data_IF_338269994031
#
_entry.id   IF_338269994031
#
_cell.length_a   1.000
_cell.length_b   1.000
_cell.length_c   1.000
_cell.angle_alpha   90.00
_cell.angle_beta   90.00
_cell.angle_gamma   90.00
#
_symmetry.space_group_name_H-M   'P 1'
#
loop_
_entity.id
_entity.type
_entity.pdbx_description
1 polymer ?
#
# COMPACT_ATOMS: atom_id res chain seq x y z
N UNK A 1 -5.04 8.50 -13.17
CA UNK A 1 -4.17 7.87 -11.96
C UNK A 1 -4.65 8.03 -11.03
N UNK A 2 -5.13 7.65 -9.46
CA UNK A 2 -5.36 8.11 -8.17
C UNK A 2 -4.30 8.50 -7.39
N UNK A 3 -4.44 9.51 -6.83
CA UNK A 3 -2.89 9.74 -5.27
C UNK A 3 -3.26 9.73 -4.52
N UNK A 4 -2.97 9.81 -3.36
CA UNK A 4 -2.97 9.94 -2.22
C UNK A 4 -1.48 10.57 -1.55
N UNK A 5 -2.05 11.44 -0.49
CA UNK A 5 -0.75 12.11 0.45
C UNK A 5 -0.48 10.96 1.31
N UNK A 6 0.96 10.94 1.47
CA UNK A 6 1.42 10.23 2.89
C UNK A 6 0.60 10.80 4.02
N UNK A 7 0.02 12.25 4.69
CA UNK A 7 -0.38 11.97 5.76
C UNK A 7 -2.16 11.38 6.19
N UNK A 8 -2.35 10.33 4.75
CA UNK A 8 -4.13 10.22 4.65
C UNK A 8 -3.87 9.02 5.61
N UNK A 9 -5.20 9.16 6.32
CA UNK A 9 -5.23 7.64 7.37
C UNK A 9 -5.15 6.46 6.29
N UNK A 10 -5.60 6.37 5.29
CA UNK A 10 -5.93 5.11 4.40
C UNK A 10 -4.78 4.55 3.76
N UNK A 11 -3.60 5.45 3.34
CA UNK A 11 -2.32 5.25 3.10
C UNK A 11 -1.75 3.98 2.92
N UNK A 12 -1.77 3.39 3.92
CA UNK A 12 -1.36 1.52 4.24
C UNK A 12 -2.31 0.36 3.19
N UNK A 13 -3.88 1.13 3.73
CA UNK A 13 -4.63 0.49 3.38
C UNK A 13 -4.62 0.86 1.17
N UNK A 14 -4.37 1.97 0.77
CA UNK A 14 -4.59 2.05 -0.84
C UNK A 14 -3.00 1.66 -1.12
N UNK A 15 -1.82 1.85 -0.39
CA UNK A 15 -0.85 1.04 -1.48
C UNK A 15 -0.68 -0.87 -1.22
N UNK A 16 -1.48 -1.45 -0.45
CA UNK A 16 -1.77 -3.05 -0.12
C UNK A 16 -2.75 -3.32 -1.12
N UNK A 17 -3.65 -2.53 -1.37
CA UNK A 17 -4.57 -2.57 -2.29
C UNK A 17 -4.39 -2.67 -3.98
N UNK A 18 -3.46 -2.63 -4.27
CA UNK A 18 -2.97 -3.03 -5.46
C UNK A 18 -1.32 -4.04 -5.37
N UNK A 19 -1.17 -4.58 -4.38
CA UNK A 19 -0.23 -5.74 -4.20
C UNK A 19 -1.17 -7.37 -4.75
N UNK A 20 -0.67 -7.19 -5.77
CA UNK A 20 -1.44 -8.85 -6.08
C UNK A 20 -0.63 -10.25 -5.89
N UNK A 21 0.45 -9.70 -5.38
CA UNK A 21 1.81 -11.21 -5.29
C UNK A 21 1.41 -11.53 -3.59
N UNK A 22 0.81 -12.69 -3.67
CA UNK A 22 1.15 -13.49 -2.58
C UNK A 22 2.12 -13.67 -1.51
N UNK A 23 3.23 -13.69 -1.95
CA UNK A 23 4.52 -13.83 -1.49
C UNK A 23 5.18 -12.55 -1.01
N UNK A 24 4.56 -11.61 -1.31
CA UNK A 24 4.63 -10.23 -0.94
C UNK A 24 3.88 -9.73 0.61
N UNK A 25 3.17 -10.10 0.12
CA UNK A 25 2.01 -9.95 0.95
C UNK A 25 2.37 -10.23 2.51
N UNK A 26 2.97 -11.73 2.59
CA UNK A 26 3.23 -12.65 3.59
C UNK A 26 5.09 -12.13 4.00
N UNK A 27 5.45 -11.30 3.20
CA UNK A 27 6.79 -11.20 3.06
C UNK A 27 6.87 -9.70 4.81
N UNK A 28 5.48 -8.82 3.76
CA UNK A 28 5.34 -7.59 4.29
C UNK A 28 4.33 -8.38 5.86
N UNK A 29 3.70 -9.29 6.39
CA UNK A 29 3.06 -9.76 7.71
C UNK A 29 4.30 -10.33 8.52
N UNK A 30 5.62 -11.06 7.63
CA UNK A 30 6.71 -11.18 8.71
C UNK A 30 7.78 -9.84 9.00
N UNK A 31 7.57 -9.42 8.19
CA UNK A 31 9.22 -8.78 8.27
C UNK A 31 8.73 -6.67 8.33
N UNK A 32 7.27 -6.47 8.79
CA UNK A 32 6.76 -5.00 9.45
C UNK A 32 7.00 -5.23 10.87
N UNK A 33 7.03 -4.42 11.46
CA UNK A 33 6.57 -3.93 12.70
C UNK A 33 5.19 -3.19 12.88
N UNK A 34 4.86 -2.78 12.28
CA UNK A 34 3.71 -2.26 12.09
C UNK A 34 2.73 -2.67 11.84
N UNK A 35 1.47 -2.68 13.15
CA UNK A 35 0.24 -3.76 12.82
C UNK A 35 -0.80 -3.54 12.07
N UNK A 36 -1.03 -2.21 11.69
CA UNK A 36 -1.97 -1.69 10.51
C UNK A 36 -0.91 -2.29 9.54
N UNK A 37 0.09 -2.51 9.18
CA UNK A 37 0.42 -2.80 8.09
C UNK A 37 0.15 -4.58 7.93
N UNK A 38 0.48 -5.37 8.45
CA UNK A 38 -0.14 -6.10 9.39
C UNK A 38 -1.28 -7.12 8.65
N UNK A 39 -2.03 -5.95 9.25
CA UNK A 39 -3.32 -6.14 9.36
C UNK A 39 -3.66 -6.14 7.81
N UNK A 40 -3.78 -5.13 7.16
CA UNK A 40 -4.40 -4.83 5.52
C UNK A 40 -3.62 -5.91 4.89
N UNK A 41 -2.46 -6.16 5.47
CA UNK A 41 -1.65 -7.72 4.61
C UNK A 41 -2.44 -8.88 4.55
N UNK A 42 -2.92 -9.32 5.87
CA UNK A 42 -3.43 -10.21 6.20
C UNK A 42 -4.85 -10.27 5.68
N UNK A 43 -5.81 -9.32 5.91
CA UNK A 43 -7.41 -9.11 5.35
C UNK A 43 -7.16 -9.14 3.82
N UNK A 44 -5.89 -8.59 3.25
CA UNK A 44 -5.95 -9.43 1.76
C UNK A 44 -5.30 -10.39 1.47
N UNK A 45 -4.85 -11.18 2.16
CA UNK A 45 -4.10 -12.20 1.67
C UNK A 45 -5.09 -13.69 2.14
N UNK A 46 -5.39 -14.33 1.04
CA UNK A 46 -6.40 -15.58 0.96
C UNK A 46 -5.77 -16.56 0.74
N UNK A 47 -6.38 -17.55 2.05
CA UNK A 47 -5.48 -18.71 2.40
C UNK A 47 -6.47 -20.23 1.83
N UNK A 48 -6.06 -21.00 0.90
CA UNK A 48 -7.35 -22.32 0.12
C UNK A 48 -6.45 -23.40 0.89
N UNK A 49 -6.86 -24.36 1.68
CA UNK A 49 -6.21 -24.95 2.05
C UNK A 49 -6.37 -26.38 1.16
N UNK A 50 -5.62 -27.26 1.12
CA UNK A 50 -5.25 -28.60 -0.30
C UNK A 50 -6.74 -29.26 0.17
N UNK A 51 -7.33 -29.70 -0.27
CA UNK A 51 -8.18 -31.23 -0.35
C UNK A 51 -7.88 -32.39 -0.87
N UNK A 52 -8.06 -33.14 0.34
CA UNK A 52 -6.82 -34.79 0.83
C UNK A 52 -7.15 -35.45 -0.90
N UNK A 53 -7.78 -35.19 -2.04
CA UNK A 53 -7.31 -35.73 -3.26
C UNK A 53 -6.29 -35.05 -3.56
N UNK A 54 -6.06 -33.42 -3.84
CA UNK A 54 -4.36 -32.73 -3.94
C UNK A 54 -3.89 -32.84 -3.47
N UNK A 55 -3.97 -33.31 -1.89
CA UNK A 55 -2.48 -33.72 -1.06
C UNK A 55 -2.01 -35.02 -1.72
N UNK A 56 -3.39 -35.77 -1.74
CA UNK A 56 -2.85 -37.32 -2.38
C UNK A 56 -1.96 -37.30 -3.90
N UNK A 57 -2.24 -36.25 -3.96
CA UNK A 57 -2.01 -36.29 -5.58
C UNK A 57 -0.53 -35.36 -5.52
N UNK A 58 -0.12 -34.44 -4.74
CA UNK A 58 1.32 -34.09 -4.64
C UNK A 58 2.38 -34.96 -3.90
N UNK A 59 1.70 -35.40 -2.94
CA UNK A 59 2.55 -36.28 -1.95
C UNK A 59 2.96 -37.98 -3.39
N UNK A 60 2.11 -38.44 -4.41
CA UNK A 60 2.14 -38.50 -5.05
C UNK A 60 3.48 -38.49 -6.02
N UNK A 61 3.47 -37.20 -6.44
CA UNK A 61 4.77 -36.88 -7.31
C UNK A 61 5.90 -36.66 -6.26
N UNK A 62 5.94 -36.19 -4.87
CA UNK A 62 6.62 -36.33 -4.27
C UNK A 62 7.50 -37.57 -4.32
N UNK A 63 6.79 -38.63 -4.36
CA UNK A 63 7.12 -40.19 -3.80
C UNK A 63 8.41 -40.68 -5.42
N UNK A 64 8.25 -39.80 -6.60
CA UNK A 64 9.43 -39.95 -7.85
C UNK A 64 10.85 -39.49 -7.70
N UNK A 65 10.56 -38.73 -6.42
CA UNK A 65 11.93 -37.29 -5.62
C UNK A 65 13.12 -38.68 -6.23
N UNK A 66 12.85 -39.60 -5.52
CA UNK A 66 13.88 -40.81 -5.00
C UNK A 66 14.15 -41.62 -6.88
N UNK A 67 13.02 -41.49 -8.04
CA UNK A 67 13.25 -42.53 -8.64
C UNK A 67 14.14 -41.90 -9.78
N UNK A 68 15.00 -42.70 -11.03
CA UNK A 68 16.17 -41.70 -11.80
C UNK A 68 15.41 -41.66 -12.79
N UNK A 69 15.35 -39.97 -12.78
CA UNK A 69 15.00 -39.35 -13.83
C UNK A 69 13.21 -38.67 -13.72
N UNK A 70 13.31 -38.84 -12.13
CA UNK A 70 11.98 -38.27 -11.38
C UNK A 70 11.05 -38.31 -11.94
N UNK A 71 10.16 -40.13 -12.29
CA UNK A 71 9.44 -40.48 -12.93
C UNK A 71 8.82 -39.41 -14.03
N UNK A 72 9.94 -38.77 -14.97
CA UNK A 72 9.43 -37.93 -16.03
C UNK A 72 8.85 -36.10 -15.70
N UNK A 73 8.81 -35.96 -13.97
CA UNK A 73 8.95 -34.87 -13.78
C UNK A 73 9.95 -34.28 -14.04
N UNK A 74 9.99 -32.56 -14.20
CA UNK A 74 10.69 -31.70 -13.55
C UNK A 74 11.45 -31.33 -12.15
N UNK A 75 12.47 -30.85 -11.80
CA UNK A 75 12.74 -30.60 -10.88
C UNK A 75 11.99 -29.36 -9.97
N UNK A 76 11.33 -28.77 -11.43
CA UNK A 76 10.52 -27.56 -10.65
C UNK A 76 9.31 -28.21 -10.19
N UNK A 77 8.74 -28.93 -10.95
CA UNK A 77 7.37 -29.31 -10.52
C UNK A 77 7.37 -30.07 -8.63
N UNK A 78 8.75 -30.70 -9.06
CA UNK A 78 8.90 -31.37 -7.47
C UNK A 78 8.79 -30.72 -6.07
N UNK A 79 9.55 -29.07 -6.68
CA UNK A 79 9.50 -28.25 -5.47
C UNK A 79 8.50 -27.62 -5.44
N UNK A 80 7.72 -27.73 -6.62
CA UNK A 80 6.38 -26.95 -6.23
C UNK A 80 5.52 -28.08 -5.57
N UNK A 81 5.36 -29.10 -6.05
CA UNK A 81 4.44 -29.99 -5.15
C UNK A 81 4.84 -30.08 -2.80
N UNK A 82 6.58 -29.85 -3.06
CA UNK A 82 7.12 -29.94 -1.85
C UNK A 82 6.64 -28.23 -1.17
N UNK A 83 6.59 -27.77 -1.97
CA UNK A 83 5.96 -26.38 -1.10
C UNK A 83 4.43 -26.33 -0.76
N UNK A 84 4.16 -27.10 -1.84
CA UNK A 84 1.99 -26.97 -1.34
C UNK A 84 2.24 -27.96 -0.72
N UNK A 85 2.87 -29.08 -0.02
CA UNK A 85 2.41 -29.65 1.18
C UNK A 85 2.92 -29.13 2.06
N UNK A 86 4.00 -28.44 2.24
CA UNK A 86 4.57 -27.75 3.51
C UNK A 86 3.72 -27.33 4.41
N UNK A 87 3.09 -26.40 2.86
CA UNK A 87 2.32 -25.06 2.98
C UNK A 87 1.00 -24.99 3.66
N UNK A 88 0.35 -26.75 3.09
CA UNK A 88 -0.64 -27.20 3.05
C UNK A 88 -2.24 -26.37 2.39
N UNK A 89 -1.66 -25.68 1.34
CA UNK A 89 -2.50 -24.95 0.96
C UNK A 89 -2.02 -24.36 -0.55
N UNK A 90 -3.24 -23.10 -0.88
CA UNK A 90 -2.13 -22.42 -2.10
C UNK A 90 -2.70 -21.24 -1.33
N UNK A 91 -1.89 -19.75 -1.13
CA UNK A 91 -2.13 -18.59 -1.29
C UNK A 91 -2.40 -17.93 -2.33
N UNK A 92 -3.47 -16.78 -2.22
CA UNK A 92 -3.81 -15.66 -3.34
C UNK A 92 -4.67 -14.92 -2.79
N UNK A 93 -4.77 -13.72 -3.45
CA UNK A 93 -5.13 -12.23 -2.99
C UNK A 93 -6.74 -12.49 -2.94
N UNK A 94 -7.43 -11.80 -1.88
CA UNK A 94 -9.07 -11.08 -2.34
C UNK A 94 -9.09 -10.39 -2.78
N UNK A 95 -9.81 -10.16 -3.94
CA UNK A 95 -10.60 -9.25 -4.74
C UNK A 95 -9.52 -8.45 -5.55
N UNK A 96 -8.78 -9.63 -6.28
CA UNK A 96 -7.62 -9.43 -7.71
C UNK A 96 -8.25 -8.13 -8.25
N UNK A 97 -9.46 -8.22 -8.76
CA UNK A 97 -10.26 -7.53 -9.81
C UNK A 97 -10.26 -5.59 -9.24
N UNK A 98 -9.79 -5.73 -7.86
CA UNK A 98 -10.07 -4.12 -7.44
C UNK A 98 -9.30 -3.24 -7.82
N UNK A 99 -8.93 -2.35 -8.21
CA UNK A 99 -8.23 -1.16 -9.06
C UNK A 99 -7.56 -1.62 -9.89
N UNK A 100 -7.68 -2.41 -10.85
CA UNK A 100 -7.00 -3.27 -12.30
C UNK A 100 -6.57 -2.24 -13.16
N UNK A 101 -7.59 -1.62 -13.05
CA UNK A 101 -7.99 -0.60 -14.62
C UNK A 101 -7.25 1.29 -14.31
N UNK A 102 -6.57 1.14 -12.70
CA UNK A 102 -6.39 2.39 -12.70
C UNK A 102 -5.12 2.16 -11.96
N UNK A 103 -3.74 3.23 -12.51
CA UNK A 103 -2.27 3.26 -11.64
C UNK A 103 -2.66 3.99 -10.55
N UNK A 104 -2.01 4.09 -9.25
CA UNK A 104 -1.90 4.45 -8.24
C UNK A 104 -0.79 5.62 -7.86
N UNK A 105 -0.38 6.28 -7.10
CA UNK A 105 0.85 7.47 -6.67
C UNK A 105 0.35 7.72 -5.62
N UNK A 106 1.93 7.85 -4.84
CA UNK A 106 1.71 8.64 -3.26
C UNK A 106 2.79 10.08 -3.30
N UNK A 107 1.76 10.89 -3.04
CA UNK A 107 2.36 12.15 -2.70
C UNK A 107 3.25 12.45 -1.80
N UNK A 108 4.18 12.82 -1.47
CA UNK A 108 5.26 12.68 -0.40
C UNK A 108 5.83 14.20 -0.31
N UNK A 109 5.50 13.95 1.13
CA UNK A 109 5.66 15.50 1.56
C UNK A 109 7.43 15.80 1.79
N UNK A 110 7.95 16.67 2.47
CA UNK A 110 9.43 16.91 3.18
C UNK A 110 9.18 16.72 4.39
N UNK A 111 7.98 16.89 5.59
CA UNK A 111 8.37 16.93 6.19
C UNK A 111 7.68 15.02 6.93
N UNK A 112 7.80 14.47 5.48
CA UNK A 112 7.00 12.89 5.76
C UNK A 112 9.07 12.28 5.64
N UNK A 113 9.78 13.01 4.62
CA UNK A 113 11.13 12.68 4.26
C UNK A 113 11.93 12.83 4.96
N UNK A 114 12.00 13.77 6.09
CA UNK A 114 12.56 14.39 7.39
C UNK A 114 12.44 13.49 8.54
N UNK A 115 11.06 12.95 8.23
CA UNK A 115 10.63 11.59 9.27
C UNK A 115 11.54 10.49 9.40
N UNK A 116 11.68 10.27 7.92
CA UNK A 116 11.89 8.62 7.61
C UNK A 116 13.65 9.17 7.82
N UNK A 117 14.63 9.81 7.05
CA UNK A 117 15.62 10.36 7.33
C UNK A 117 16.34 10.45 8.99
N UNK A 118 15.68 10.68 9.78
CA UNK A 118 15.87 10.74 11.33
C UNK A 118 15.33 10.09 11.76
N UNK A 119 14.54 9.01 11.17
CA UNK A 119 13.90 7.46 12.44
C UNK A 119 12.72 8.05 13.23
N UNK A 120 11.75 9.50 13.03
CA UNK A 120 10.83 9.45 13.29
C UNK A 120 9.80 8.71 13.07
N UNK A 121 8.64 9.82 13.86
CA UNK A 121 6.73 9.07 13.42
C UNK A 121 6.54 9.76 12.45
N UNK A 122 5.14 9.80 12.23
CA UNK A 122 4.56 10.15 11.53
C UNK A 122 3.00 9.78 11.51
N UNK A 123 2.24 11.41 11.44
CA UNK A 123 0.97 11.39 11.69
C UNK A 123 -0.07 11.52 10.37
N UNK A 124 -0.99 10.13 10.51
CA UNK A 124 -1.97 10.09 9.69
C UNK A 124 -2.98 10.47 10.07
N UNK A 125 -3.28 11.75 9.51
CA UNK A 125 -3.96 12.81 9.96
C UNK A 125 -5.36 12.92 8.36
N UNK A 126 -6.64 13.56 8.96
CA UNK A 126 -7.22 13.95 7.87
C UNK A 126 -8.25 15.41 8.69
N UNK A 127 -8.90 16.00 7.51
CA UNK A 127 -9.94 17.01 8.32
C UNK A 127 -10.91 16.14 9.17
N UNK A 128 -11.36 16.95 10.30
CA UNK A 128 -12.26 15.99 11.77
C UNK A 128 -13.75 16.36 10.93
N UNK A 129 -14.04 15.52 9.89
CA UNK A 129 -15.55 15.28 9.30
C UNK A 129 -16.54 14.77 10.29
N UNK A 130 -16.00 13.54 11.10
CA UNK A 130 -16.45 13.11 11.92
C UNK A 130 -17.56 14.06 13.66
N UNK A 131 -16.29 15.02 13.40
CA UNK A 131 -16.77 16.04 14.87
C UNK A 131 -16.78 17.08 14.34
N UNK A 132 -17.47 17.47 12.92
CA UNK A 132 -17.91 18.52 12.57
C UNK A 132 -19.11 19.12 12.82
N UNK A 133 -19.43 20.66 13.86
CA UNK A 133 -20.98 20.55 13.26
C UNK A 133 -21.43 21.28 12.09
N UNK A 134 -22.63 21.60 11.90
CA UNK A 134 -23.22 22.02 10.24
C UNK A 134 -22.41 22.99 10.01
N UNK A 135 -21.76 23.97 10.49
CA UNK A 135 -21.04 25.36 9.83
C UNK A 135 -19.66 24.69 9.28
N UNK A 136 -19.27 23.64 10.15
CA UNK A 136 -17.60 23.56 10.29
C UNK A 136 -17.61 22.46 8.59
N UNK A 137 -18.79 21.33 8.96
CA UNK A 137 -19.17 20.73 7.48
C UNK A 137 -19.43 21.44 6.20
N UNK A 138 -20.22 22.48 6.45
CA UNK A 138 -20.26 23.28 4.93
C UNK A 138 -19.11 24.23 4.46
N UNK A 139 -18.25 24.67 5.55
CA UNK A 139 -16.95 25.01 5.08
C UNK A 139 -16.51 23.89 4.60
N UNK A 140 -16.43 22.44 4.80
CA UNK A 140 -15.42 21.75 4.76
C UNK A 140 -15.99 21.25 3.11
N UNK A 141 -17.05 21.22 2.80
CA UNK A 141 -17.71 20.96 1.79
C UNK A 141 -17.05 22.15 0.43
N UNK A 142 -17.65 23.08 1.04
CA UNK A 142 -17.20 23.99 -0.21
C UNK A 142 -15.78 24.39 0.01
N UNK A 143 -14.66 24.20 0.77
CA UNK A 143 -13.63 24.54 0.38
C UNK A 143 -12.59 23.71 0.69
N UNK A 144 -12.45 22.78 1.07
CA UNK A 144 -11.59 21.87 1.14
C UNK A 144 -10.90 21.01 -0.22
N UNK A 145 -11.81 20.88 -1.03
CA UNK A 145 -11.21 20.52 -2.25
C UNK A 145 -10.37 21.23 -3.26
N UNK A 146 -10.37 22.36 -2.82
CA UNK A 146 -9.60 24.20 -3.15
C UNK A 146 -8.33 24.06 -2.42
N UNK A 147 -8.19 23.11 -0.94
CA UNK A 147 -7.12 23.61 -0.33
C UNK A 147 -5.85 22.34 -0.21
N UNK A 148 -6.99 21.30 -0.46
CA UNK A 148 -6.42 19.75 -0.78
C UNK A 148 -5.23 19.20 0.12
N UNK A 149 -4.82 20.40 0.54
CA UNK A 149 -3.48 19.74 2.09
C UNK A 149 -4.14 20.43 3.20
N UNK A 150 -4.24 19.19 4.24
CA UNK A 150 -4.49 18.82 5.54
C UNK A 150 -3.35 19.86 6.60
N UNK A 151 -2.67 20.42 6.00
CA UNK A 151 -1.36 21.04 6.70
C UNK A 151 -1.74 22.58 6.66
N UNK A 152 -2.44 22.90 5.13
CA UNK A 152 -3.06 24.05 5.14
C UNK A 152 -4.25 24.78 5.51
N UNK A 153 -4.88 23.62 5.84
CA UNK A 153 -6.40 23.62 6.36
C UNK A 153 -6.13 23.40 7.89
N UNK A 154 -5.28 22.98 8.26
CA UNK A 154 -5.12 23.39 10.00
C UNK A 154 -4.68 24.61 10.07
N UNK A 155 -3.57 24.91 9.28
CA UNK A 155 -3.24 26.36 9.42
C UNK A 155 -4.64 27.68 9.38
N UNK A 156 -5.42 27.34 8.59
CA UNK A 156 -6.77 27.96 8.68
C UNK A 156 -6.96 27.88 10.34
N UNK A 157 -7.17 27.18 10.72
CA UNK A 157 -7.87 26.91 11.80
C UNK A 157 -8.77 25.47 12.17
N UNK A 158 -8.98 25.15 10.89
CA UNK A 158 -10.19 24.00 11.03
C UNK A 158 -9.31 22.81 11.57
N UNK A 159 -10.54 22.23 12.22
CA UNK A 159 -9.90 20.86 12.95
C UNK A 159 -9.34 19.71 12.29
N UNK A 160 -8.31 19.41 12.78
CA UNK A 160 -7.70 18.08 11.90
C UNK A 160 -7.59 17.10 13.33
N UNK A 161 -7.99 15.42 12.49
CA UNK A 161 -7.97 14.48 13.11
C UNK A 161 -6.57 14.03 12.95
N UNK A 162 -5.93 13.76 14.08
CA UNK A 162 -4.91 12.07 14.54
C UNK A 162 -5.79 10.95 14.29
N UNK A 163 -5.86 10.44 13.22
CA UNK A 163 -6.40 8.74 13.48
C UNK A 163 -5.52 7.92 13.94
N UNK A 164 -4.32 8.01 13.85
CA UNK A 164 -2.95 6.85 13.82
C UNK A 164 -1.48 7.34 14.00
N UNK A 165 -0.55 7.41 14.19
CA UNK A 165 1.11 7.72 14.39
C UNK A 165 1.42 6.09 13.66
N UNK A 166 2.60 6.45 12.56
CA UNK A 166 3.19 5.39 12.19
C UNK A 166 4.67 5.68 12.19
N UNK A 167 5.49 4.75 12.10
CA UNK A 167 7.05 4.77 12.40
C UNK A 167 7.28 5.54 10.92
N UNK A 168 7.84 6.09 10.63
CA UNK A 168 8.16 6.96 9.09
C UNK A 168 8.71 6.20 8.15
N UNK A 169 9.68 4.99 8.52
CA UNK A 169 10.41 4.20 7.77
C UNK A 169 9.65 3.02 7.46
N UNK A 170 8.76 2.48 8.40
CA UNK A 170 7.55 1.35 8.09
C UNK A 170 6.74 1.73 7.00
N UNK A 171 6.18 3.27 6.98
CA UNK A 171 5.13 3.76 5.81
C UNK A 171 6.34 3.77 4.49
N UNK A 172 7.82 4.02 4.77
CA UNK A 172 8.84 4.22 3.22
C UNK A 172 8.78 2.91 3.28
N UNK A 173 8.98 1.68 3.67
CA UNK A 173 9.84 0.53 3.54
C UNK A 173 8.26 -0.05 2.69
N UNK A 174 6.88 -0.14 3.10
CA UNK A 174 5.91 0.13 2.14
C UNK A 174 6.58 -0.07 1.05
N UNK A 175 6.19 1.55 0.92
CA UNK A 175 6.17 2.23 -0.65
C UNK A 175 7.09 1.30 -1.49
N UNK A 176 8.57 0.92 -0.26
CA UNK A 176 9.19 0.69 -1.52
C UNK A 176 9.20 -0.71 -1.81
N UNK A 177 8.66 -1.23 -1.17
CA UNK A 177 8.18 -3.07 -1.51
C UNK A 177 7.57 -3.23 -2.81
N UNK A 178 6.47 -2.42 -2.40
CA UNK A 178 4.96 -2.73 -3.30
C UNK A 178 5.68 -1.87 -4.57
N UNK A 179 6.54 -0.71 -4.78
CA UNK A 179 7.01 -0.21 -6.04
C UNK A 179 8.01 -1.43 -6.39
N UNK A 180 8.55 -1.74 -5.96
CA UNK A 180 9.72 -2.64 -6.34
C UNK A 180 9.13 -3.73 -6.95
N UNK A 181 8.04 -4.49 -6.30
CA UNK A 181 7.17 -5.96 -6.73
C UNK A 181 5.96 -5.60 -7.40
N UNK A 182 5.28 -4.27 -7.80
CA UNK A 182 4.14 -4.17 -8.37
C UNK A 182 4.23 -2.94 -9.24
N UNK A 183 5.40 -2.71 -9.59
CA UNK A 183 5.61 -1.03 -10.13
C UNK A 183 4.75 -0.35 -9.97
N UNK A 184 4.21 -0.27 -8.58
CA UNK A 184 3.05 0.78 -7.85
C UNK A 184 2.90 0.81 -6.27
N UNK A 185 3.40 1.71 -5.57
CA UNK A 185 2.52 3.28 -6.03
C UNK A 185 3.77 4.05 -7.07
N UNK A 186 3.35 4.91 -7.42
CA UNK A 186 4.09 5.73 -8.31
C UNK A 186 4.36 6.64 -6.88
N UNK A 187 5.61 7.25 -7.19
CA UNK A 187 6.01 8.53 -6.09
C UNK A 187 5.99 10.09 -7.11
N UNK A 188 5.33 10.99 -5.97
CA UNK A 188 5.48 12.32 -6.59
C UNK A 188 5.59 13.44 -5.20
N UNK A 189 6.78 14.22 -5.52
CA UNK A 189 6.82 14.78 -4.51
C UNK A 189 6.63 16.44 -4.11
N UNK A 190 5.45 16.23 -3.28
CA UNK A 190 4.41 17.17 -3.65
C UNK A 190 5.00 18.45 -2.86
N UNK A 191 5.99 18.72 -2.63
CA UNK A 191 6.32 20.50 -1.61
C UNK A 191 7.46 20.63 -2.96
N UNK A 192 8.09 19.61 -3.45
CA UNK A 192 9.37 20.03 -4.58
C UNK A 192 8.41 20.51 -5.54
N UNK A 193 7.49 20.07 -5.92
CA UNK A 193 6.35 20.47 -7.50
C UNK A 193 6.16 21.86 -6.97
N UNK A 194 5.21 21.67 -6.26
CA UNK A 194 4.74 23.48 -5.56
C UNK A 194 5.79 24.36 -5.67
N UNK A 195 7.26 23.68 -4.82
CA UNK A 195 8.07 25.17 -4.76
C UNK A 195 8.26 25.41 -6.27
N UNK A 196 8.77 24.17 -7.22
CA UNK A 196 9.33 24.76 -8.33
C UNK A 196 8.26 24.70 -9.77
N UNK A 197 7.11 24.91 -9.53
CA UNK A 197 6.04 25.75 -10.38
C UNK A 197 6.43 26.89 -10.63
N UNK A 198 6.13 27.86 -11.91
CA UNK A 198 6.28 29.05 -12.16
C UNK A 198 4.61 29.15 -11.96
N UNK A 199 3.84 27.87 -11.84
CA UNK A 199 1.90 28.42 -11.00
C UNK A 199 2.18 29.39 -10.18
N UNK A 200 2.79 29.23 -9.11
CA UNK A 200 2.98 30.22 -7.70
C UNK A 200 2.83 31.26 -8.54
N UNK A 201 3.29 31.90 -9.38
CA UNK A 201 3.40 33.44 -9.76
C UNK A 201 2.23 34.00 -9.73
N UNK A 202 1.48 33.06 -10.00
CA UNK A 202 -0.09 33.45 -10.90
C UNK A 202 -1.13 33.08 -9.20
N UNK A 203 -0.58 32.69 -8.46
CA UNK A 203 -1.01 31.98 -6.80
C UNK A 203 -1.96 30.80 -6.88
N UNK A 204 -1.06 30.26 -7.96
CA UNK A 204 -1.83 28.56 -8.43
C UNK A 204 -0.78 27.65 -7.89
N UNK A 205 -1.44 26.41 -7.16
CA UNK A 205 -0.42 25.48 -6.97
C UNK A 205 -0.64 24.03 -7.15
N UNK A 206 -0.05 23.41 -7.63
CA UNK A 206 0.13 21.60 -7.74
C UNK A 206 -1.07 21.26 -6.76
N UNK A 207 -2.08 20.50 -7.35
CA UNK A 207 -2.85 19.69 -6.55
C UNK A 207 -2.49 18.03 -6.92
N UNK A 208 -2.34 17.77 -8.37
CA UNK A 208 -1.54 16.24 -8.45
C UNK A 208 -0.96 16.50 -9.86
N UNK A 209 -0.09 15.45 -10.24
CA UNK A 209 0.02 15.34 -11.43
C UNK A 209 -1.00 14.51 -12.65
N UNK A 210 -0.18 14.37 -13.78
CA UNK A 210 -0.91 13.70 -15.02
C UNK A 210 -0.51 12.31 -14.74
N UNK A 211 -1.45 10.99 -15.56
CA UNK A 211 -0.90 10.13 -15.09
C UNK A 211 -0.08 9.11 -15.56
N UNK A 212 1.13 10.22 -15.99
CA UNK A 212 2.31 9.49 -16.13
C UNK A 212 3.57 10.39 -15.72
N UNK A 213 2.82 11.01 -14.28
CA UNK A 213 3.64 11.38 -13.50
C UNK A 213 4.79 12.57 -14.15
N UNK A 214 4.83 13.32 -14.86
CA UNK A 214 5.72 14.14 -15.39
C UNK A 214 4.76 16.21 -14.93
#
# INVERSE_FOLDING_TARGET
MIMLADWHPDIVEFIISKMQNPRILRFLIENTNDEMIKKHAQDKLKFTPLTESEEAMYQGIINYKQIPGLGGFSEKIIKDAEEKLQTGGTYSVHNSEFLTGANISVCLTKDFMDAVENDGEYELRFPDVESYSKEEMANYNENWHEVGDVREWAKQGNKVRTYRTIRAKELWNLINICATYSAEPGIFFFDNANDMTNAQAYGQHVVATNPCGE
#
